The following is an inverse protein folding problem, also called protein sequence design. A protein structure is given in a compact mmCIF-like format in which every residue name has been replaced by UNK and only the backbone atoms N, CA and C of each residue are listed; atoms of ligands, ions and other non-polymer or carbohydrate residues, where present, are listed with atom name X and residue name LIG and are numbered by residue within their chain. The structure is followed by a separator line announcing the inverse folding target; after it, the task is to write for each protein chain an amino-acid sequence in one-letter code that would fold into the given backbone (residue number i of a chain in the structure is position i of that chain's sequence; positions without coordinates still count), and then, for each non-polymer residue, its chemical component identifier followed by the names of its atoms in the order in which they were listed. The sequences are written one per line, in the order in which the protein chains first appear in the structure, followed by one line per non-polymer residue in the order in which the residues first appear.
data_IF_445868600193
#
_entry.id   IF_445868600193
#
_cell.length_a   1.000
_cell.length_b   1.000
_cell.length_c   1.000
_cell.angle_alpha   90.00
_cell.angle_beta   90.00
_cell.angle_gamma   90.00
#
_symmetry.space_group_name_H-M   'P 1'
#
loop_
_entity.id
_entity.type
_entity.pdbx_description
1 polymer ?
#
# COMPACT_ATOMS: atom_id res chain seq x y z
N UNK A 1 -22.74 13.44 -22.97
CA UNK A 1 -21.39 13.62 -22.48
C UNK A 1 -20.54 12.49 -22.94
N UNK A 2 -19.26 12.63 -23.37
CA UNK A 2 -18.29 11.47 -23.01
C UNK A 2 -18.03 11.05 -21.88
N UNK A 3 -17.93 10.07 -21.72
CA UNK A 3 -17.66 9.24 -20.08
C UNK A 3 -16.74 9.16 -19.77
N UNK A 4 -15.83 10.51 -18.66
CA UNK A 4 -14.06 10.84 -18.88
C UNK A 4 -14.28 9.23 -18.39
N UNK A 5 -13.08 8.91 -18.43
CA UNK A 5 -12.38 7.72 -17.72
C UNK A 5 -11.67 7.60 -16.84
N UNK A 6 -12.16 6.83 -15.45
CA UNK A 6 -11.89 7.47 -13.98
C UNK A 6 -10.48 6.90 -14.45
N UNK A 7 -9.76 7.38 -13.63
CA UNK A 7 -8.44 6.91 -13.45
C UNK A 7 -7.81 6.30 -12.34
N UNK A 8 -7.34 5.27 -12.99
CA UNK A 8 -7.21 3.90 -12.23
C UNK A 8 -6.16 3.61 -11.07
N UNK A 9 -5.35 4.22 -11.83
CA UNK A 9 -3.65 4.60 -11.35
C UNK A 9 -3.76 5.82 -9.87
N UNK A 10 -2.67 5.01 -8.94
CA UNK A 10 -2.31 6.18 -7.65
C UNK A 10 -0.81 6.39 -8.34
N UNK A 11 -0.48 7.53 -8.52
CA UNK A 11 0.72 8.50 -8.73
C UNK A 11 1.63 8.63 -7.41
N UNK A 12 2.97 8.06 -7.48
CA UNK A 12 3.17 8.01 -5.78
C UNK A 12 4.44 9.27 -6.25
N UNK A 13 4.84 9.60 -4.74
CA UNK A 13 6.01 10.15 -5.00
C UNK A 13 6.80 10.78 -3.49
N UNK A 14 7.94 11.04 -3.53
CA UNK A 14 8.34 10.62 -2.04
C UNK A 14 7.43 11.14 -0.66
N UNK A 15 6.38 12.38 -1.04
CA UNK A 15 6.16 12.90 0.37
C UNK A 15 4.40 13.04 0.34
N UNK A 16 3.91 13.11 -1.25
CA UNK A 16 2.34 12.95 -1.55
C UNK A 16 2.36 12.11 -2.40
N UNK A 17 1.05 11.48 -2.00
CA UNK A 17 0.41 10.40 -2.90
C UNK A 17 -0.54 11.23 -3.55
N UNK A 18 -0.76 10.82 -5.10
CA UNK A 18 -1.91 11.33 -5.84
C UNK A 18 -2.97 10.01 -6.47
N UNK A 19 -4.25 10.82 -5.74
CA UNK A 19 -5.23 9.85 -5.79
C UNK A 19 -6.13 10.02 -6.53
N UNK A 20 -7.07 9.48 -7.59
CA UNK A 20 -8.51 9.57 -8.34
C UNK A 20 -8.82 9.93 -7.67
N UNK A 21 -9.69 11.12 -6.98
CA UNK A 21 -10.85 11.18 -6.06
C UNK A 21 -11.96 11.01 -5.88
N UNK A 22 -12.50 10.26 -7.78
CA UNK A 22 -13.55 9.35 -7.53
C UNK A 22 -13.59 7.92 -7.15
N UNK A 23 -12.13 7.61 -6.65
CA UNK A 23 -12.39 6.47 -5.65
C UNK A 23 -12.37 6.43 -4.48
N UNK A 24 -11.84 7.71 -3.65
CA UNK A 24 -11.76 7.95 -2.33
C UNK A 24 -13.33 8.41 -1.70
N UNK A 25 -13.42 8.07 -0.44
CA UNK A 25 -14.80 8.04 -0.09
C UNK A 25 -14.75 9.52 1.17
N UNK A 26 -15.21 10.09 1.01
CA UNK A 26 -15.62 11.29 2.12
C UNK A 26 -15.49 11.16 3.53
N UNK A 27 -14.50 11.75 4.41
CA UNK A 27 -15.21 11.89 5.39
C UNK A 27 -15.78 13.30 5.95
N UNK A 28 -15.72 14.12 5.16
CA UNK A 28 -16.74 15.18 6.25
C UNK A 28 -17.51 15.46 4.87
N UNK A 29 -18.69 16.94 4.85
CA UNK A 29 -19.33 17.20 4.06
C UNK A 29 -18.59 18.43 3.37
N UNK A 30 -17.60 18.69 3.56
CA UNK A 30 -16.26 19.78 3.03
C UNK A 30 -15.29 18.35 1.83
N UNK A 31 -15.52 17.45 2.42
CA UNK A 31 -13.97 16.33 1.57
C UNK A 31 -15.30 15.87 0.44
N UNK A 32 -16.39 15.81 0.77
CA UNK A 32 -18.00 15.36 -0.30
C UNK A 32 -17.31 16.01 -1.58
N UNK A 33 -17.85 17.67 -1.46
CA UNK A 33 -17.78 18.52 -2.04
C UNK A 33 -16.32 18.56 -2.91
N UNK A 34 -15.32 18.81 -2.49
CA UNK A 34 -14.11 18.24 -2.98
C UNK A 34 -14.14 17.68 -4.13
N UNK A 35 -14.28 16.20 -3.43
CA UNK A 35 -14.30 14.86 -4.10
C UNK A 35 -14.79 14.84 -5.31
N UNK A 36 -16.02 15.59 -5.45
CA UNK A 36 -17.35 15.39 -6.19
C UNK A 36 -16.67 16.24 -7.97
N UNK A 37 -15.67 17.22 -7.47
CA UNK A 37 -15.38 17.91 -8.85
C UNK A 37 -13.99 17.49 -8.89
N UNK A 38 -12.94 16.96 -8.27
CA UNK A 38 -11.72 16.76 -8.65
C UNK A 38 -11.24 15.31 -9.31
N UNK A 39 -10.02 15.50 -9.94
CA UNK A 39 -10.01 14.31 -10.38
C UNK A 39 -9.03 13.51 -9.47
N UNK A 40 -7.86 14.25 -9.09
CA UNK A 40 -7.44 13.75 -8.21
C UNK A 40 -6.98 14.63 -7.07
N UNK A 41 -6.81 13.68 -5.94
CA UNK A 41 -6.10 14.59 -4.67
C UNK A 41 -4.69 14.39 -4.21
N UNK A 42 -4.10 15.49 -3.71
CA UNK A 42 -3.29 15.18 -3.20
C UNK A 42 -3.30 15.23 -1.75
N UNK A 43 -2.47 13.78 -1.25
CA UNK A 43 -2.27 13.10 0.18
C UNK A 43 -1.19 13.13 0.83
N UNK A 44 -0.87 14.01 1.69
CA UNK A 44 0.34 13.65 2.74
C UNK A 44 0.95 12.51 2.61
N UNK A 45 1.75 11.96 2.97
CA UNK A 45 1.67 10.22 3.21
C UNK A 45 2.22 10.08 4.91
N UNK A 46 2.83 10.84 5.47
CA UNK A 46 3.27 10.94 7.01
C UNK A 46 1.47 10.82 7.73
N UNK A 47 0.55 11.66 7.34
CA UNK A 47 -0.62 11.59 8.23
C UNK A 47 -1.51 11.67 8.11
N UNK A 48 -1.51 11.37 6.39
CA UNK A 48 -2.86 11.20 5.52
C UNK A 48 -3.88 12.65 5.61
N UNK A 49 -3.14 13.59 5.08
CA UNK A 49 -3.87 14.83 5.97
C UNK A 49 -4.22 15.37 3.70
N UNK A 50 -5.55 15.79 3.81
CA UNK A 50 -5.31 16.30 1.92
C UNK A 50 -4.76 17.82 1.70
N UNK A 51 -4.16 18.08 1.26
CA UNK A 51 -3.47 18.92 0.85
C UNK A 51 -4.00 20.30 -0.10
N UNK A 52 -4.22 19.22 -1.37
CA UNK A 52 -4.76 20.12 -2.66
C UNK A 52 -5.88 18.57 -3.38
N UNK A 53 -6.74 19.53 -3.88
CA UNK A 53 -7.56 18.64 -4.84
C UNK A 53 -7.40 19.22 -6.05
N UNK A 54 -6.82 18.44 -6.88
CA UNK A 54 -7.09 18.74 -8.77
C UNK A 54 -8.19 18.57 -9.57
N UNK A 55 -8.35 19.62 -9.54
CA UNK A 55 -10.27 20.31 -11.18
C UNK A 55 -9.44 20.60 -12.01
N UNK A 56 -11.01 20.40 -12.63
CA UNK A 56 -10.54 20.63 -14.36
C UNK A 56 -10.01 21.96 -14.77
N UNK A 57 -9.87 23.04 -13.89
CA UNK A 57 -9.42 23.92 -14.23
C UNK A 57 -8.75 24.81 -12.84
N UNK A 58 -7.60 23.79 -12.32
CA UNK A 58 -6.77 24.41 -11.58
C UNK A 58 -6.43 23.92 -10.36
N UNK A 59 -5.66 23.77 -9.51
CA UNK A 59 -5.38 23.25 -8.20
C UNK A 59 -6.10 24.03 -7.49
N UNK A 60 -6.82 23.38 -6.51
CA UNK A 60 -7.59 23.88 -4.83
C UNK A 60 -6.95 23.38 -3.93
N UNK A 61 -6.03 24.70 -3.17
CA UNK A 61 -5.43 24.16 -1.52
C UNK A 61 -6.55 23.98 -0.72
N UNK A 62 -6.29 22.95 -0.14
CA UNK A 62 -7.12 22.19 1.39
C UNK A 62 -6.38 22.93 2.67
N UNK A 63 -5.37 23.63 2.64
CA UNK A 63 -4.31 23.67 3.54
C UNK A 63 -3.33 24.98 3.24
N UNK A 64 -3.40 26.14 4.14
CA UNK A 64 -3.17 27.60 4.37
C UNK A 64 -1.70 27.79 3.56
N UNK A 65 -0.94 26.58 3.63
CA UNK A 65 0.36 27.15 3.19
C UNK A 65 0.88 25.99 2.13
N UNK A 66 0.28 25.50 0.84
CA UNK A 66 0.11 24.42 0.19
C UNK A 66 1.47 24.38 -0.19
N UNK A 67 2.02 25.97 -0.81
CA UNK A 67 3.11 25.79 -1.42
C UNK A 67 4.30 25.63 -0.92
N UNK A 68 4.22 25.44 0.54
CA UNK A 68 5.47 25.13 1.62
C UNK A 68 5.28 23.84 2.08
N UNK A 69 4.90 23.15 1.15
CA UNK A 69 4.66 21.64 1.15
C UNK A 69 5.57 20.39 0.70
N UNK A 70 6.54 19.78 1.36
CA UNK A 70 7.68 18.96 0.89
C UNK A 70 7.17 18.15 -0.49
N UNK A 71 7.61 18.21 -1.34
CA UNK A 71 7.33 17.36 -2.35
C UNK A 71 6.54 17.53 -3.53
N UNK A 72 5.44 19.22 -2.97
CA UNK A 72 4.44 19.91 -3.79
C UNK A 72 5.14 19.54 -5.67
N UNK A 73 6.17 20.02 -5.73
CA UNK A 73 6.44 20.57 -7.01
C UNK A 73 6.82 18.93 -7.96
N UNK A 74 7.23 17.93 -6.80
CA UNK A 74 7.64 16.35 -7.50
C UNK A 74 5.72 16.10 -7.94
N UNK A 75 4.93 16.39 -7.18
CA UNK A 75 3.90 15.61 -6.96
C UNK A 75 2.94 16.42 -7.91
N UNK A 76 3.34 17.87 -8.91
CA UNK A 76 2.82 18.63 -9.62
C UNK A 76 3.67 18.14 -11.33
N UNK A 77 5.02 18.11 -11.51
CA UNK A 77 5.78 17.47 -12.63
C UNK A 77 5.25 15.97 -12.54
N UNK A 78 4.91 15.25 -11.54
CA UNK A 78 4.28 13.33 -11.80
C UNK A 78 2.76 13.69 -12.49
N UNK A 79 1.98 14.62 -12.08
CA UNK A 79 0.27 14.66 -12.72
C UNK A 79 0.69 15.18 -14.30
N UNK A 80 0.93 16.06 -14.25
CA UNK A 80 1.28 16.25 -15.81
C UNK A 80 2.46 15.23 -16.53
N UNK A 81 3.21 14.49 -16.38
CA UNK A 81 3.62 13.40 -16.84
C UNK A 81 2.47 12.34 -16.66
N UNK A 82 1.64 12.68 -16.34
CA UNK A 82 0.78 11.63 -16.27
C UNK A 82 -0.46 11.48 -17.40
N UNK A 83 -0.35 12.55 -17.39
CA UNK A 83 -1.50 13.17 -19.41
C UNK A 83 -0.78 12.89 -20.30
N UNK A 84 0.61 12.59 -20.58
CA UNK A 84 1.52 12.45 -21.80
C UNK A 84 1.01 10.98 -22.22
N UNK A 85 0.86 11.08 -23.48
CA UNK A 85 0.49 9.46 -24.22
C UNK A 85 2.11 8.69 -24.13
N UNK A 86 2.15 7.42 -24.28
CA UNK A 86 3.42 6.30 -24.66
C UNK A 86 4.37 6.22 -23.62
N UNK A 87 4.21 7.25 -22.09
CA UNK A 87 5.09 6.73 -20.85
C UNK A 87 4.43 5.59 -20.55
N UNK A 88 5.10 4.67 -20.11
CA UNK A 88 4.59 3.66 -19.07
C UNK A 88 5.16 3.75 -17.43
N UNK A 89 4.90 4.43 -16.51
CA UNK A 89 5.38 4.49 -15.63
C UNK A 89 5.45 3.05 -13.97
N UNK A 90 4.99 2.27 -15.16
CA UNK A 90 4.85 0.90 -14.13
C UNK A 90 6.34 0.32 -14.32
N UNK A 91 6.81 -0.20 -12.53
CA UNK A 91 8.14 -0.10 -12.56
C UNK A 91 9.08 0.79 -12.34
N UNK A 92 8.99 1.91 -12.43
CA UNK A 92 9.84 2.59 -11.66
C UNK A 92 9.91 2.85 -10.11
N UNK A 93 10.99 2.72 -9.54
CA UNK A 93 10.85 3.14 -8.33
C UNK A 93 11.39 4.04 -7.42
N UNK A 94 10.59 4.54 -6.52
CA UNK A 94 11.29 5.38 -5.60
C UNK A 94 12.59 5.95 -5.12
N UNK A 95 13.30 7.06 -5.62
CA UNK A 95 14.46 6.85 -4.63
C UNK A 95 14.42 6.29 -2.39
N UNK A 96 15.05 5.35 -2.06
CA UNK A 96 15.13 4.96 -1.18
C UNK A 96 16.16 6.14 0.26
N UNK A 97 16.42 7.10 -0.64
CA UNK A 97 17.34 7.97 0.35
C UNK A 97 16.57 8.72 1.21
N UNK A 98 17.26 8.65 2.19
CA UNK A 98 16.68 9.42 3.84
C UNK A 98 15.44 8.21 4.62
N UNK A 99 15.84 6.96 3.89
CA UNK A 99 15.11 5.57 4.67
C UNK A 99 16.13 5.36 6.19
N UNK A 100 17.89 5.30 5.38
CA UNK A 100 18.54 5.34 6.47
C UNK A 100 18.51 6.08 7.72
N UNK A 101 18.50 7.61 7.57
CA UNK A 101 18.20 8.05 8.44
C UNK A 101 16.91 8.07 9.62
N UNK A 102 15.47 7.33 9.02
CA UNK A 102 14.26 6.62 9.60
C UNK A 102 15.12 5.63 10.22
N UNK A 103 15.56 4.89 9.44
CA UNK A 103 15.73 3.83 11.13
C UNK A 103 16.77 3.82 11.79
N UNK A 104 17.80 5.10 11.56
CA UNK A 104 18.64 5.17 12.80
C UNK A 104 18.11 6.52 13.84
N UNK A 105 17.13 7.24 13.33
CA UNK A 105 16.03 7.63 14.28
C UNK A 105 15.00 6.60 15.35
N UNK A 106 15.15 5.17 14.85
CA UNK A 106 14.60 4.15 15.51
C UNK A 106 14.99 3.62 16.47
N UNK A 107 16.80 3.75 16.22
CA UNK A 107 18.07 2.66 16.79
C UNK A 107 18.15 1.37 16.00
N UNK A 108 17.82 1.79 14.92
CA UNK A 108 17.89 0.19 13.84
C UNK A 108 18.85 0.44 12.55
N UNK A 109 19.78 -0.24 13.19
CA UNK A 109 20.92 -0.43 12.38
C UNK A 109 20.69 -1.63 10.79
N UNK A 110 20.65 -0.72 9.95
CA UNK A 110 20.52 -1.21 8.10
C UNK A 110 21.49 -2.71 8.65
N UNK A 111 22.55 -2.89 8.38
CA UNK A 111 23.18 -3.47 7.81
C UNK A 111 23.05 -4.85 8.81
N UNK A 112 22.78 -4.93 10.08
CA UNK A 112 22.51 -5.67 11.00
C UNK A 112 20.89 -6.63 11.11
N UNK A 113 20.16 -5.22 10.67
CA UNK A 113 18.80 -5.91 10.33
C UNK A 113 18.76 -6.79 9.61
N UNK A 114 19.70 -6.04 8.33
CA UNK A 114 19.71 -7.28 7.13
C UNK A 114 20.16 -8.69 7.42
N UNK A 115 21.28 -8.60 8.16
CA UNK A 115 22.08 -9.80 8.36
C UNK A 115 21.30 -10.76 9.35
N UNK A 116 20.72 -9.95 10.16
CA UNK A 116 19.79 -10.83 11.49
C UNK A 116 17.81 -11.74 10.36
N UNK A 117 17.34 -10.84 9.89
CA UNK A 117 16.40 -11.19 8.83
C UNK A 117 16.90 -11.77 8.11
N UNK A 118 17.51 -11.33 6.76
CA UNK A 118 17.68 -11.95 5.56
C UNK A 118 16.61 -11.02 4.91
N UNK A 119 15.96 -10.08 5.45
CA UNK A 119 14.95 -8.46 4.49
C UNK A 119 16.15 -8.05 4.04
N UNK A 120 15.50 -7.53 2.71
CA UNK A 120 16.20 -6.18 1.88
C UNK A 120 15.02 -5.27 2.07
N UNK A 121 16.04 -4.19 1.73
CA UNK A 121 15.36 -2.76 1.12
C UNK A 121 14.42 -2.78 0.15
N UNK A 122 13.36 -2.49 0.16
CA UNK A 122 11.83 -2.34 -1.44
C UNK A 122 11.96 -1.00 -0.65
N UNK A 123 12.36 -0.24 -2.07
CA UNK A 123 11.75 0.80 -2.90
C UNK A 123 10.03 0.98 -3.08
N UNK A 124 9.49 1.86 -2.98
CA UNK A 124 7.79 2.01 -3.22
C UNK A 124 8.02 2.45 -4.97
N UNK A 125 6.79 2.00 -5.20
CA UNK A 125 7.20 1.87 -6.88
C UNK A 125 6.01 3.56 -7.09
N UNK A 126 6.57 4.25 -8.13
CA UNK A 126 5.97 4.89 -8.58
C UNK A 126 4.65 5.60 -8.96
N UNK A 127 4.23 4.03 -9.61
CA UNK A 127 2.75 3.74 -9.70
C UNK A 127 2.05 2.71 -9.25
N UNK A 128 1.16 2.63 -8.80
CA UNK A 128 0.26 1.56 -8.42
C UNK A 128 -1.37 0.95 -9.02
N UNK A 129 -1.66 0.25 -9.07
CA UNK A 129 -2.89 0.26 -9.61
C UNK A 129 -3.92 0.04 -8.60
N UNK A 130 -5.20 0.49 -9.28
CA UNK A 130 -6.60 -0.11 -8.11
C UNK A 130 -6.85 -1.06 -8.58
N UNK A 131 -6.70 -2.09 -7.28
CA UNK A 131 -7.32 -3.74 -7.31
C UNK A 131 -8.45 -3.87 -6.50
N UNK A 132 -9.18 -3.19 -6.58
CA UNK A 132 -10.63 -3.07 -5.85
C UNK A 132 -10.35 -2.68 -4.16
N UNK A 133 -11.07 -3.03 -3.93
CA UNK A 133 -11.42 -2.46 -2.19
C UNK A 133 -11.42 -3.22 -1.10
N UNK A 134 -10.89 -2.50 -0.07
CA UNK A 134 -10.45 -3.96 1.52
C UNK A 134 -12.01 -3.76 1.69
N UNK A 135 -11.85 -4.91 2.78
CA UNK A 135 -12.60 -4.99 3.60
C UNK A 135 -13.46 -3.92 4.29
N UNK A 136 -12.46 -3.05 4.27
CA UNK A 136 -12.99 -1.85 5.32
C UNK A 136 -13.39 -0.67 4.02
N UNK A 137 -13.57 -0.63 2.66
CA UNK A 137 -14.08 -0.40 1.82
C UNK A 137 -13.42 1.02 1.11
N UNK A 138 -11.98 0.46 1.60
CA UNK A 138 -10.89 1.49 1.54
C UNK A 138 -10.40 1.05 -0.38
N UNK A 139 -9.73 1.78 -0.86
CA UNK A 139 -9.12 1.58 -2.03
C UNK A 139 -8.02 0.72 -1.74
N UNK A 140 -8.13 -0.25 -2.80
CA UNK A 140 -6.77 -1.87 -2.69
C UNK A 140 -5.66 -0.55 -3.62
N UNK A 141 -4.01 -1.00 -3.43
CA UNK A 141 -3.22 -0.60 -4.57
C UNK A 141 -2.48 -1.64 -4.09
N UNK A 142 -1.80 -2.15 -5.35
CA UNK A 142 -0.74 -3.18 -5.89
C UNK A 142 -0.33 -2.63 -7.07
N UNK A 143 0.89 -3.20 -7.23
CA UNK A 143 1.61 -3.09 -8.22
C UNK A 143 0.50 -3.34 -9.56
N UNK A 144 1.05 -3.20 -11.07
CA UNK A 144 0.08 -3.42 -11.94
C UNK A 144 0.34 -5.05 -12.16
N UNK A 145 1.46 -5.85 -12.03
CA UNK A 145 1.13 -7.45 -12.04
C UNK A 145 0.73 -8.25 -11.07
N UNK A 146 1.05 -7.27 -9.56
CA UNK A 146 0.13 -7.99 -8.41
C UNK A 146 -1.45 -7.61 -8.60
N UNK A 147 -1.96 -6.59 -8.88
CA UNK A 147 -2.77 -6.31 -9.14
C UNK A 147 -3.91 -7.07 -10.11
N UNK A 148 -2.90 -7.70 -11.35
CA UNK A 148 -3.86 -8.12 -12.45
C UNK A 148 -3.84 -9.72 -11.69
N UNK A 149 -3.14 -10.51 -10.91
CA UNK A 149 -2.50 -11.59 -10.46
C UNK A 149 -3.83 -11.73 -9.56
N UNK A 150 -3.86 -10.87 -8.33
CA UNK A 150 -4.97 -10.67 -7.61
C UNK A 150 -6.24 -11.05 -8.15
N UNK A 151 -6.51 -10.15 -9.08
CA UNK A 151 -8.23 -10.50 -9.55
C UNK A 151 -8.10 -11.69 -10.44
N UNK A 152 -7.14 -12.19 -10.74
CA UNK A 152 -7.49 -13.49 -11.37
C UNK A 152 -7.45 -14.94 -10.32
N UNK A 153 -6.71 -14.36 -8.92
CA UNK A 153 -7.01 -15.25 -8.37
C UNK A 153 -8.36 -15.15 -7.38
N UNK A 154 -8.83 -14.12 -7.07
CA UNK A 154 -9.86 -13.82 -6.91
C UNK A 154 -11.02 -14.15 -7.32
N UNK A 155 -11.07 -13.74 -8.74
CA UNK A 155 -12.33 -14.70 -9.59
C UNK A 155 -12.05 -16.14 -9.33
N UNK A 156 -10.76 -16.97 -9.25
CA UNK A 156 -10.89 -18.02 -9.36
C UNK A 156 -11.71 -19.20 -8.09
N UNK A 157 -10.96 -17.88 -7.01
CA UNK A 157 -11.41 -18.77 -5.54
C UNK A 157 -13.17 -18.70 -5.81
N UNK A 158 -13.60 -17.47 -6.26
CA UNK A 158 -14.95 -16.62 -6.33
C UNK A 158 -15.48 -18.01 -7.17
N UNK A 159 -15.48 -18.82 -8.24
CA UNK A 159 -15.88 -20.02 -8.67
C UNK A 159 -15.71 -21.38 -8.25
N UNK A 160 -14.91 -21.42 -7.07
CA UNK A 160 -14.72 -22.40 -6.46
C UNK A 160 -15.45 -22.27 -4.99
N UNK A 161 -16.67 -21.24 -5.23
CA UNK A 161 -17.26 -20.88 -4.05
C UNK A 161 -16.42 -20.73 -2.48
N UNK A 162 -15.56 -19.82 -2.78
CA UNK A 162 -14.51 -19.35 -1.65
C UNK A 162 -14.28 -17.93 -1.76
N UNK A 163 -14.49 -16.97 -0.82
CA UNK A 163 -14.68 -15.60 -0.72
C UNK A 163 -13.05 -15.21 -0.01
N UNK A 164 -12.89 -14.55 -0.99
CA UNK A 164 -11.09 -13.82 0.11
C UNK A 164 -11.86 -12.43 -0.14
N UNK A 165 -11.29 -12.19 0.80
CA UNK A 165 -11.85 -10.41 1.38
C UNK A 165 -9.95 -10.02 1.32
N UNK A 166 -9.30 -8.48 0.62
CA UNK A 166 -8.32 -8.06 0.87
C UNK A 166 -8.88 -6.98 2.21
N UNK A 167 -7.53 -7.39 3.06
CA UNK A 167 -7.27 -6.61 4.31
C UNK A 167 -6.62 -5.26 4.12
N UNK A 168 -5.47 -5.08 3.35
CA UNK A 168 -4.27 -4.39 3.20
C UNK A 168 -3.14 -4.80 1.84
N UNK A 169 -3.05 -3.47 1.15
CA UNK A 169 -2.48 -3.63 -0.01
C UNK A 169 -1.13 -3.30 0.10
N UNK A 170 -0.54 -1.95 -1.26
CA UNK A 170 0.51 -1.12 -0.74
C UNK A 170 0.58 -0.19 0.83
N UNK A 171 1.64 0.09 1.17
CA UNK A 171 2.05 0.60 1.89
C UNK A 171 3.21 1.38 2.13
N UNK A 172 3.46 2.75 2.04
CA UNK A 172 4.40 3.66 2.05
C UNK A 172 5.58 3.39 3.42
N UNK A 173 6.69 3.57 3.28
CA UNK A 173 7.48 3.64 4.10
C UNK A 173 6.96 4.81 4.89
N UNK A 174 6.54 6.25 5.10
CA UNK A 174 5.86 7.05 5.61
C UNK A 174 4.77 6.43 6.69
N UNK A 175 4.03 5.40 6.02
CA UNK A 175 2.45 4.88 7.05
C UNK A 175 3.28 3.96 7.40
N UNK A 176 4.40 3.14 7.38
CA UNK A 176 5.14 1.72 8.26
C UNK A 176 5.89 2.33 9.60
N UNK A 177 6.36 3.46 9.36
CA UNK A 177 6.92 4.57 10.47
C UNK A 177 5.71 5.14 11.28
N UNK A 178 4.53 5.65 10.79
CA UNK A 178 3.38 6.12 11.62
C UNK A 178 2.99 4.68 12.58
N UNK A 179 2.72 3.00 11.95
CA UNK A 179 2.78 2.30 12.41
C UNK A 179 3.27 2.21 13.93
N UNK A 180 5.11 2.19 13.56
CA UNK A 180 6.08 2.01 15.00
C UNK A 180 5.53 3.44 15.57
N UNK A 181 5.51 4.40 15.42
CA UNK A 181 5.37 5.48 16.09
C UNK A 181 3.60 5.13 17.50
N UNK A 182 2.89 4.65 16.12
CA UNK A 182 1.90 4.11 17.47
C UNK A 182 1.43 3.19 18.56
N UNK A 183 2.85 2.10 17.84
CA UNK A 183 3.08 1.25 19.03
C UNK A 183 4.18 1.70 19.77
N UNK A 184 4.91 2.46 19.75
CA UNK A 184 5.76 3.04 21.14
C UNK A 184 4.81 3.74 21.52
N UNK A 185 4.07 5.05 21.21
CA UNK A 185 2.73 5.55 22.34
C UNK A 185 2.36 4.62 23.02
N UNK A 186 1.77 2.99 22.46
CA UNK A 186 1.21 2.40 23.58
C UNK A 186 2.43 1.43 24.62
N UNK A 187 3.82 1.64 24.36
CA UNK A 187 4.32 1.22 25.63
C UNK A 187 5.31 0.17 24.87
N UNK A 188 5.08 -0.19 23.33
CA UNK A 188 5.92 -1.13 23.09
C UNK A 188 7.26 -0.83 23.15
N UNK A 189 8.33 -2.02 23.29
CA UNK A 189 9.37 -1.97 22.78
C UNK A 189 9.38 -2.08 21.47
N UNK A 190 11.39 -1.87 20.65
CA UNK A 190 11.69 -1.69 19.48
C UNK A 190 11.07 -2.89 19.37
N UNK A 191 11.96 -4.45 19.91
CA UNK A 191 11.95 -5.73 19.90
C UNK A 191 10.68 -6.28 19.41
N UNK A 192 9.69 -5.58 20.70
CA UNK A 192 8.15 -6.79 20.70
C UNK A 192 7.64 -5.75 19.23
N UNK A 193 8.11 -4.49 18.20
CA UNK A 193 7.50 -3.88 17.42
C UNK A 193 8.01 -4.66 16.33
N UNK A 194 9.39 -5.23 15.98
CA UNK A 194 9.82 -5.95 15.27
C UNK A 194 9.78 -7.64 14.98
N UNK A 195 8.93 -8.39 15.82
CA UNK A 195 8.77 -9.12 16.01
C UNK A 195 7.14 -9.45 15.51
N UNK A 196 6.57 -8.67 15.49
CA UNK A 196 5.04 -8.63 14.43
C UNK A 196 4.93 -7.45 13.07
N UNK A 197 6.09 -6.69 12.69
CA UNK A 197 6.07 -5.87 11.64
C UNK A 197 7.78 -5.81 11.41
N UNK A 198 7.85 -5.94 10.11
CA UNK A 198 8.98 -5.48 9.07
C UNK A 198 9.30 -3.82 9.56
N UNK A 199 10.75 -3.30 9.59
CA UNK A 199 11.38 -2.49 9.86
C UNK A 199 10.90 -1.38 8.71
N UNK A 200 10.45 -0.19 8.24
CA UNK A 200 10.23 0.87 7.78
C UNK A 200 11.15 0.48 6.31
N UNK A 201 10.59 0.60 5.20
CA UNK A 201 12.04 0.38 4.19
C UNK A 201 12.02 -1.64 3.88
N UNK A 202 11.47 -2.51 4.81
CA UNK A 202 11.90 -3.78 4.74
C UNK A 202 10.71 -4.69 5.12
N UNK A 203 9.14 -4.01 4.82
CA UNK A 203 7.98 -3.97 4.70
C UNK A 203 7.62 -4.92 2.93
N UNK A 204 7.15 -6.18 2.88
CA UNK A 204 7.28 -6.70 1.30
C UNK A 204 5.33 -5.72 1.18
N UNK A 205 4.68 -4.86 1.60
CA UNK A 205 3.89 -3.72 1.26
C UNK A 205 4.66 -2.66 1.04
N UNK A 206 5.71 -2.22 0.93
CA UNK A 206 6.47 -1.35 0.09
C UNK A 206 6.20 -0.94 -1.31
N UNK A 207 6.49 -2.66 -2.02
CA UNK A 207 6.72 -2.94 -3.54
C UNK A 207 5.19 -2.67 -3.77
N UNK A 208 4.17 -3.16 -3.13
CA UNK A 208 2.49 -3.06 -3.89
C UNK A 208 2.59 -4.37 -4.40
N UNK A 209 3.24 -5.77 -3.87
CA UNK A 209 3.29 -7.21 -4.67
C UNK A 209 2.73 -7.59 -3.42
N UNK A 210 2.55 -7.13 -2.06
CA UNK A 210 1.86 -7.65 -1.03
C UNK A 210 0.99 -7.30 -0.44
N UNK A 211 -0.21 -8.75 -0.21
CA UNK A 211 -1.24 -8.65 -0.04
C UNK A 211 -2.11 -9.28 1.13
N UNK A 212 -2.13 -8.53 2.30
CA UNK A 212 -3.18 -9.28 3.18
C UNK A 212 -4.51 -9.83 2.72
N UNK A 213 -4.70 -11.02 3.12
CA UNK A 213 -5.47 -11.51 2.85
C UNK A 213 -6.57 -12.03 3.94
N UNK A 214 -7.90 -11.96 4.00
CA UNK A 214 -8.93 -12.65 5.19
C UNK A 214 -10.20 -13.21 4.22
N UNK A 215 -11.25 -13.86 5.17
CA UNK A 215 -12.45 -14.43 4.68
C UNK A 215 -13.41 -13.36 5.53
N UNK A 216 -14.67 -13.19 5.21
CA UNK A 216 -15.77 -12.87 5.55
C UNK A 216 -16.00 -13.78 6.97
N UNK A 217 -16.42 -12.96 8.20
CA UNK A 217 -16.85 -13.72 9.46
C UNK A 217 -15.43 -14.12 10.30
N UNK A 218 -14.70 -13.57 9.82
CA UNK A 218 -13.15 -14.02 10.53
C UNK A 218 -12.25 -12.63 10.73
N UNK A 219 -11.37 -12.40 12.26
CA UNK A 219 -10.78 -11.36 12.15
C UNK A 219 -9.88 -10.72 11.35
N UNK A 220 -9.40 -9.62 10.89
CA UNK A 220 -8.72 -8.96 9.75
C UNK A 220 -7.04 -9.60 10.35
N UNK A 221 -6.11 -10.49 9.91
CA UNK A 221 -4.90 -10.18 10.29
C UNK A 221 -4.67 -11.26 11.60
N UNK A 222 -4.99 -12.42 11.78
CA UNK A 222 -5.31 -13.20 13.02
C UNK A 222 -4.85 -14.81 12.82
N UNK A 223 -4.42 -15.38 13.57
CA UNK A 223 -3.86 -16.83 13.14
C UNK A 223 -5.06 -18.25 12.61
N UNK A 224 -5.96 -16.96 13.38
CA UNK A 224 -7.46 -17.91 13.15
C UNK A 224 -7.49 -18.50 11.53
N UNK A 225 -7.17 -17.35 10.72
CA UNK A 225 -7.78 -17.64 9.21
C UNK A 225 -6.87 -19.15 8.70
N UNK A 226 -5.83 -19.39 9.66
CA UNK A 226 -5.46 -20.75 8.83
C UNK A 226 -6.73 -21.54 9.00
N UNK A 227 -7.52 -21.79 9.80
CA UNK A 227 -8.22 -22.63 9.86
C UNK A 227 -9.17 -22.43 8.89
N UNK A 228 -9.55 -21.41 8.04
CA UNK A 228 -10.69 -21.35 7.29
C UNK A 228 -10.37 -22.09 6.10
N UNK A 229 -11.46 -22.82 5.48
CA UNK A 229 -11.26 -22.97 3.75
C UNK A 229 -10.45 -22.29 2.74
N UNK A 230 -10.86 -20.75 3.18
CA UNK A 230 -9.98 -19.73 2.35
C UNK A 230 -8.29 -19.84 2.66
N UNK A 231 -7.77 -20.10 3.61
CA UNK A 231 -6.56 -20.49 3.76
C UNK A 231 -6.09 -21.95 2.78
N UNK A 232 -7.18 -22.98 2.91
CA UNK A 232 -6.88 -24.15 2.54
C UNK A 232 -6.74 -24.01 0.96
N UNK A 233 -7.89 -23.34 0.58
CA UNK A 233 -7.69 -22.83 -0.97
C UNK A 233 -6.59 -22.60 -1.22
N UNK A 234 -6.11 -21.16 -0.64
CA UNK A 234 -5.07 -20.33 -1.15
C UNK A 234 -3.73 -21.38 -0.68
N UNK A 235 -3.15 -22.44 0.08
CA UNK A 235 -2.50 -22.88 0.04
C UNK A 235 -2.30 -23.81 -0.89
N UNK A 236 -3.44 -24.11 -1.46
CA UNK A 236 -3.24 -25.47 -2.90
C UNK A 236 -3.69 -24.32 -4.53
N UNK A 237 -3.43 -23.17 -4.48
CA UNK A 237 -3.45 -22.50 -5.26
C UNK A 237 -3.27 -21.70 -5.98
N UNK A 238 -2.50 -20.56 -4.82
CA UNK A 238 -2.01 -19.47 -4.60
C UNK A 238 -1.11 -18.97 -5.51
N UNK A 239 0.20 -20.03 -5.12
CA UNK A 239 1.40 -20.42 -6.22
C UNK A 239 0.71 -20.09 -7.60
N UNK A 240 0.18 -20.38 -8.48
CA UNK A 240 -0.58 -20.78 -9.85
C UNK A 240 -0.67 -19.12 -10.32
N UNK A 241 -1.26 -18.43 -9.63
CA UNK A 241 -1.30 -16.60 -9.38
C UNK A 241 0.01 -16.23 -9.16
N UNK A 242 1.25 -16.69 -8.83
CA UNK A 242 2.39 -16.13 -8.45
C UNK A 242 2.56 -15.80 -6.78
N UNK A 243 1.38 -16.08 -6.01
CA UNK A 243 1.37 -15.66 -4.70
C UNK A 243 2.52 -16.84 -3.51
N UNK A 244 2.97 -16.52 -2.85
CA UNK A 244 3.32 -16.93 -1.92
C UNK A 244 2.84 -16.67 -0.32
N UNK A 245 2.94 -17.44 0.60
CA UNK A 245 2.80 -17.54 1.59
C UNK A 245 4.46 -16.18 2.12
N UNK A 246 4.76 -15.17 2.70
CA UNK A 246 6.00 -14.88 3.09
C UNK A 246 6.14 -15.38 4.63
N UNK A 247 5.64 -15.23 5.49
CA UNK A 247 5.66 -15.97 6.85
C UNK A 247 5.36 -17.02 7.68
N UNK A 248 5.21 -18.16 6.70
CA UNK A 248 5.00 -19.40 7.67
C UNK A 248 5.79 -19.58 9.07
N UNK A 249 5.61 -20.51 10.29
CA UNK A 249 5.95 -20.66 11.52
C UNK A 249 7.42 -20.82 11.24
N UNK A 250 8.26 -21.31 10.36
CA UNK A 250 9.55 -21.68 10.11
C UNK A 250 10.19 -20.42 9.09
N UNK A 251 9.53 -18.86 9.08
CA UNK A 251 10.53 -18.47 8.40
C UNK A 251 11.61 -17.83 8.85
N UNK A 252 12.43 -17.48 8.11
CA UNK A 252 14.16 -17.08 8.25
C UNK A 252 14.24 -15.51 8.99
N UNK A 253 13.20 -14.59 9.12
CA UNK A 253 12.81 -13.55 9.01
C UNK A 253 12.69 -12.86 10.30
N UNK A 254 12.36 -13.24 11.88
CA UNK A 254 12.21 -13.40 12.64
C UNK A 254 10.53 -12.82 12.58
N UNK A 255 10.17 -12.87 11.91
CA UNK A 255 8.50 -12.07 11.83
C UNK A 255 7.77 -13.53 12.21
N UNK A 256 6.86 -13.22 12.80
CA UNK A 256 5.78 -13.92 14.13
C UNK A 256 5.34 -14.31 12.76
N UNK A 257 4.34 -15.68 12.58
CA UNK A 257 3.43 -16.12 12.00
C UNK A 257 2.21 -15.80 11.17
N UNK A 258 2.05 -14.98 9.86
CA UNK A 258 1.38 -14.60 9.19
C UNK A 258 0.21 -15.11 8.13
N UNK A 259 -0.63 -16.13 8.45
CA UNK A 259 -1.29 -17.03 7.39
C UNK A 259 -1.84 -16.20 6.46
N UNK A 260 -2.25 -14.53 6.90
CA UNK A 260 -2.78 -14.20 5.96
C UNK A 260 -1.95 -13.14 5.26
N UNK A 261 -0.32 -13.31 5.33
CA UNK A 261 0.55 -12.43 4.27
C UNK A 261 1.30 -13.14 3.15
N UNK A 262 0.27 -12.48 1.84
CA UNK A 262 0.82 -13.35 0.55
C UNK A 262 1.86 -12.27 -0.40
N UNK A 263 2.44 -12.67 -0.78
CA UNK A 263 3.11 -11.63 -1.60
C UNK A 263 3.28 -12.64 -2.93
N UNK A 264 3.10 -11.61 -4.21
CA UNK A 264 3.26 -12.25 -5.42
C UNK A 264 4.55 -11.52 -5.81
N UNK A 265 5.56 -12.63 -7.26
CA UNK A 265 6.08 -12.64 -7.64
C UNK A 265 6.20 -12.68 -9.18
N UNK A 266 6.61 -12.26 -10.20
CA UNK A 266 6.74 -12.43 -11.15
C UNK A 266 7.66 -13.76 -11.27
N UNK A 267 6.82 -14.48 -11.83
CA UNK A 267 7.44 -15.89 -12.57
C UNK A 267 8.71 -15.98 -13.81
#
# INVERSE_FOLDING_TARGET
MPTRSVPTRLLNTRYIELLPAALLRARSNADARVLAQADWLLRRKRDGRYLAAQLAHGVMPLVPRLAREPGLDEAFDRLQAADMPGMSPDGVELPVDGLQRRLAQLNIAEDAYVRHTGLRLIAEPATLQFAGRDRFGRPLWLSAGGARAWRQMHAAALRADIVLDAISGYRSHDYQLGIFERKFARGLTLEQILAVNAAPGFSEHHSGDALDIGTPDEPPAEESFETTPAFAWLRSNAQAFGFRLSYPRDNPHGIVYEPWHWRWSRA
#
